data_IF_442677872459
#
_entry.id   IF_442677872459
#
_cell.length_a   1.000
_cell.length_b   1.000
_cell.length_c   1.000
_cell.angle_alpha   90.00
_cell.angle_beta   90.00
_cell.angle_gamma   90.00
#
_symmetry.space_group_name_H-M   'P 1'
#
loop_
_entity.id
_entity.type
_entity.pdbx_description
1 polymer ?
#
# COMPACT_ATOMS: atom_id res chain seq x y z
N UNK A 1 27.00 18.16 27.00
CA UNK A 1 26.75 17.47 25.70
C UNK A 1 25.36 17.49 25.04
N UNK A 2 24.87 18.12 24.61
CA UNK A 2 23.50 17.93 23.90
C UNK A 2 23.62 16.96 23.26
N UNK A 3 22.75 15.69 23.97
CA UNK A 3 22.37 14.48 23.08
C UNK A 3 20.98 15.04 22.37
N UNK A 4 21.54 14.81 21.19
CA UNK A 4 20.73 15.15 19.63
C UNK A 4 19.75 13.31 19.69
N UNK A 5 17.82 14.19 20.09
CA UNK A 5 17.17 13.33 19.74
C UNK A 5 16.97 13.13 18.19
N UNK A 6 18.17 12.70 17.26
CA UNK A 6 17.50 12.15 15.93
C UNK A 6 17.72 11.16 15.60
N UNK A 7 16.85 9.88 15.78
CA UNK A 7 17.19 8.72 14.83
C UNK A 7 15.59 8.25 14.59
N UNK A 8 15.13 8.75 13.76
CA UNK A 8 13.52 8.65 12.97
C UNK A 8 13.39 7.70 11.56
N UNK A 9 14.94 7.35 11.59
CA UNK A 9 15.57 7.00 9.89
C UNK A 9 14.66 5.30 9.75
N UNK A 10 15.32 4.63 10.57
CA UNK A 10 14.86 2.69 10.32
C UNK A 10 13.40 2.87 10.50
N UNK A 11 12.90 3.21 11.93
CA UNK A 11 11.25 2.86 11.54
C UNK A 11 10.47 3.31 10.63
N UNK A 12 10.91 4.45 9.71
CA UNK A 12 10.29 5.55 8.77
C UNK A 12 10.24 4.92 7.56
N UNK A 13 11.36 4.12 7.00
CA UNK A 13 11.58 2.88 6.35
C UNK A 13 10.96 1.70 6.34
N UNK A 14 10.52 1.31 7.16
CA UNK A 14 9.85 0.03 7.58
C UNK A 14 8.35 0.23 7.49
N UNK A 15 7.87 1.50 7.89
CA UNK A 15 6.47 1.63 7.56
C UNK A 15 6.39 2.04 5.86
N UNK A 16 7.30 2.93 5.27
CA UNK A 16 7.08 2.73 3.79
C UNK A 16 7.20 1.32 3.32
N UNK A 17 8.06 0.73 3.96
CA UNK A 17 8.24 -1.27 3.13
C UNK A 17 6.92 -1.85 3.54
N UNK A 18 6.60 -1.65 4.36
CA UNK A 18 5.30 -2.01 4.46
C UNK A 18 4.15 -1.49 3.76
N UNK A 19 3.96 -0.67 4.09
CA UNK A 19 2.60 0.37 2.79
C UNK A 19 3.23 0.04 2.19
N UNK A 20 4.67 -0.44 0.97
CA UNK A 20 4.71 -0.94 -0.47
C UNK A 20 4.23 -2.35 -0.21
N UNK A 21 4.61 -2.87 0.36
CA UNK A 21 4.09 -4.47 0.22
C UNK A 21 2.67 -4.51 0.45
N UNK A 22 2.12 -3.50 1.03
CA UNK A 22 0.35 -3.87 1.07
C UNK A 22 -0.21 -3.41 -0.42
N UNK A 23 0.12 -2.19 -1.10
CA UNK A 23 -0.05 -1.92 -2.24
C UNK A 23 0.41 -2.54 -3.46
N UNK A 24 1.42 -2.90 -3.41
CA UNK A 24 1.92 -4.61 -4.24
C UNK A 24 1.20 -5.65 -4.41
N UNK A 25 0.33 -5.95 -3.36
CA UNK A 25 -0.05 -7.51 -3.15
C UNK A 25 -1.43 -7.08 -3.52
N UNK A 26 -2.05 -5.93 -3.72
CA UNK A 26 -3.47 -5.36 -4.36
C UNK A 26 -3.78 -5.59 -5.92
N UNK A 27 -2.57 -5.19 -6.25
CA UNK A 27 -2.48 -4.81 -7.60
C UNK A 27 -2.79 -5.85 -8.35
N UNK A 28 -2.77 -7.37 -8.32
CA UNK A 28 -3.22 -8.49 -8.87
C UNK A 28 -4.41 -8.48 -8.53
N UNK A 29 -5.07 -8.93 -7.42
CA UNK A 29 -6.76 -9.00 -6.51
C UNK A 29 -7.28 -7.79 -7.75
N UNK A 30 -7.33 -6.56 -7.38
CA UNK A 30 -7.85 -5.27 -8.18
C UNK A 30 -8.08 -5.78 -9.70
N UNK A 31 -7.18 -6.23 -10.15
CA UNK A 31 -7.14 -6.01 -11.60
C UNK A 31 -7.67 -7.48 -12.17
N UNK A 32 -8.00 -8.59 -11.33
CA UNK A 32 -8.89 -9.42 -11.27
C UNK A 32 -10.65 -9.23 -11.20
N UNK A 33 -10.20 -8.40 -9.92
CA UNK A 33 -11.60 -7.89 -9.89
C UNK A 33 -12.37 -7.17 -10.95
N UNK A 34 -11.78 -6.09 -11.20
CA UNK A 34 -12.31 -4.88 -12.86
C UNK A 34 -12.71 -6.25 -13.75
N UNK A 35 -11.62 -7.07 -14.26
CA UNK A 35 -13.07 -8.39 -15.25
C UNK A 35 -13.82 -9.38 -15.06
N UNK A 36 -14.48 -9.42 -13.50
CA UNK A 36 -15.74 -9.61 -12.90
C UNK A 36 -16.34 -8.88 -12.87
N UNK A 37 -16.53 -7.16 -12.95
CA UNK A 37 -17.17 -6.39 -13.12
C UNK A 37 -17.76 -5.42 -14.62
N UNK A 38 -17.44 -6.02 -15.59
CA UNK A 38 -17.09 -6.09 -16.66
C UNK A 38 -18.80 -5.37 -17.40
N UNK A 39 -20.25 -5.82 -16.14
CA UNK A 39 -21.46 -5.48 -16.82
C UNK A 39 -21.82 -4.52 -15.72
N UNK A 40 -21.21 -3.75 -15.23
CA UNK A 40 -21.95 -3.02 -14.27
C UNK A 40 -21.03 -1.55 -14.37
N UNK A 41 -21.25 -0.81 -13.69
CA UNK A 41 -21.28 1.10 -13.59
C UNK A 41 -19.57 0.86 -13.06
N UNK A 42 -18.98 -0.08 -12.47
CA UNK A 42 -17.98 -0.46 -11.43
C UNK A 42 -17.01 -0.91 -12.48
N UNK A 43 -16.89 -1.01 -13.58
CA UNK A 43 -16.12 -1.54 -14.61
C UNK A 43 -15.06 -0.20 -14.43
N UNK A 44 -15.01 0.96 -14.83
CA UNK A 44 -14.29 2.10 -14.78
C UNK A 44 -13.93 2.75 -14.09
N UNK A 45 -14.15 2.28 -12.32
CA UNK A 45 -14.01 2.20 -11.13
C UNK A 45 -12.70 1.79 -11.16
N UNK A 46 -12.50 0.72 -11.44
CA UNK A 46 -11.45 -0.58 -10.85
C UNK A 46 -10.52 -0.47 -11.35
N UNK A 47 -10.36 0.02 -13.11
CA UNK A 47 -9.14 0.20 -13.59
C UNK A 47 -8.47 1.63 -13.27
N UNK A 48 -9.33 2.49 -12.77
CA UNK A 48 -8.75 3.88 -12.03
C UNK A 48 -8.53 3.62 -10.50
N UNK A 49 -8.98 2.67 -9.86
CA UNK A 49 -7.78 2.30 -8.52
C UNK A 49 -6.97 1.86 -8.90
N UNK A 50 -6.52 1.11 -10.31
CA UNK A 50 -5.32 0.34 -10.13
C UNK A 50 -4.66 0.95 -10.32
N UNK A 51 -4.66 2.13 -11.47
CA UNK A 51 -3.76 3.20 -11.75
C UNK A 51 -3.35 3.68 -10.95
N UNK A 52 -4.22 3.88 -9.67
CA UNK A 52 -4.19 4.53 -8.74
C UNK A 52 -3.21 4.19 -7.42
N UNK A 53 -3.04 2.67 -7.43
CA UNK A 53 -2.23 2.06 -7.07
C UNK A 53 -1.03 2.07 -7.72
N UNK A 54 -0.78 1.95 -8.57
CA UNK A 54 0.53 2.04 -9.49
C UNK A 54 1.03 3.07 -9.37
N UNK A 55 0.25 4.31 -9.63
CA UNK A 55 0.83 5.78 -8.73
C UNK A 55 1.10 6.10 -7.47
N UNK A 56 0.70 5.41 -6.63
CA UNK A 56 1.24 5.01 -5.28
C UNK A 56 2.39 4.28 -4.88
N UNK A 57 2.54 3.28 -5.69
CA UNK A 57 4.07 2.46 -5.49
C UNK A 57 4.74 3.03 -5.87
N UNK A 58 4.74 3.62 -6.87
CA UNK A 58 5.64 4.77 -7.44
C UNK A 58 5.78 5.67 -6.47
N UNK A 59 5.43 6.24 -5.97
CA UNK A 59 5.37 7.12 -4.91
C UNK A 59 5.85 7.04 -3.65
N UNK A 60 5.44 6.00 -2.42
CA UNK A 60 6.37 5.02 -2.13
C UNK A 60 8.10 4.77 -2.51
N UNK A 61 7.91 3.90 -3.62
CA UNK A 61 9.62 4.09 -4.12
C UNK A 61 10.17 5.54 -4.32
N UNK A 62 9.68 6.10 -4.57
CA UNK A 62 10.15 7.84 -4.80
C UNK A 62 10.64 8.10 -3.12
N UNK A 63 9.54 7.97 -2.26
CA UNK A 63 9.80 8.55 -1.17
C UNK A 63 11.18 7.31 -0.32
N UNK A 64 10.89 6.28 -0.26
CA UNK A 64 11.98 5.26 0.28
C UNK A 64 13.68 5.81 -0.24
N UNK A 65 13.68 5.83 -1.60
CA UNK A 65 14.74 6.76 -1.85
C UNK A 65 15.12 8.17 -1.00
N UNK A 66 14.57 8.96 -0.87
CA UNK A 66 14.50 10.09 -0.36
C UNK A 66 15.05 10.02 1.04
N UNK A 67 14.42 8.99 1.49
CA UNK A 67 15.21 8.54 3.12
C UNK A 67 16.04 7.52 3.18
N UNK A 68 16.71 6.88 2.37
CA UNK A 68 17.98 5.85 2.07
C UNK A 68 18.70 7.19 1.93
N UNK A 69 18.66 8.40 1.05
CA UNK A 69 19.85 9.30 0.52
C UNK A 69 20.80 10.03 1.41
N UNK A 70 19.27 10.25 3.34
CA UNK A 70 19.65 10.80 4.56
C UNK A 70 20.61 9.64 5.21
N UNK A 71 20.60 8.53 4.83
CA UNK A 71 20.63 7.18 5.78
C UNK A 71 22.31 6.38 5.33
N UNK A 72 23.18 6.41 4.97
CA UNK A 72 24.37 5.27 4.58
C UNK A 72 23.95 4.28 5.28
N UNK A 73 23.36 3.09 4.85
CA UNK A 73 23.87 1.45 4.43
C UNK A 73 22.43 1.00 3.66
N UNK A 74 22.61 0.65 2.77
CA UNK A 74 21.59 -0.67 1.83
C UNK A 74 21.50 -1.82 3.09
N UNK A 75 20.07 -2.30 2.51
CA UNK A 75 19.71 -3.47 3.08
C UNK A 75 18.65 -3.87 1.57
N UNK A 76 19.06 -5.50 1.15
CA UNK A 76 18.58 -6.35 0.28
C UNK A 76 16.82 -6.04 -0.14
N UNK A 77 16.46 -5.91 -0.99
CA UNK A 77 15.06 -5.84 -1.52
C UNK A 77 14.51 -7.50 -1.59
N UNK A 78 13.74 -8.11 0.10
CA UNK A 78 13.05 -9.19 -0.04
C UNK A 78 11.68 -9.03 -0.91
N UNK A 79 11.90 -9.44 -2.07
CA UNK A 79 10.50 -9.49 -3.42
C UNK A 79 9.20 -10.32 -2.62
N UNK A 80 8.01 -9.85 -1.93
CA UNK A 80 6.98 -11.02 -1.60
C UNK A 80 6.51 -12.17 -2.88
N UNK A 81 7.17 -12.79 -2.90
CA UNK A 81 6.00 -13.34 -3.55
C UNK A 81 4.88 -13.98 -3.22
N UNK A 82 3.86 -13.08 -3.36
CA UNK A 82 2.52 -13.89 -2.89
C UNK A 82 1.77 -14.89 -3.88
N UNK A 83 1.40 -15.91 -3.48
CA UNK A 83 0.78 -17.23 -4.09
C UNK A 83 -0.53 -16.54 -4.96
N UNK A 84 -0.58 -17.15 -5.92
CA UNK A 84 -1.47 -17.33 -7.13
C UNK A 84 -2.78 -17.58 -6.58
N UNK A 85 -3.82 -16.47 -6.04
CA UNK A 85 -5.05 -16.45 -6.07
C UNK A 85 -5.86 -17.50 -7.27
N UNK A 86 -6.31 -18.77 -7.43
CA UNK A 86 -7.03 -19.14 -7.93
C UNK A 86 -8.49 -19.47 -7.71
N UNK A 87 -9.49 -18.47 -7.98
CA UNK A 87 -11.03 -18.91 -8.29
C UNK A 87 -12.09 -19.25 -8.94
N UNK A 88 -12.75 -20.38 -8.65
CA UNK A 88 -13.57 -21.00 -9.18
C UNK A 88 -15.44 -20.50 -9.30
N UNK A 89 -15.57 -19.94 -10.47
CA UNK A 89 -16.81 -19.50 -10.47
C UNK A 89 -18.13 -20.14 -10.27
N UNK A 90 -19.07 -20.10 -9.33
CA UNK A 90 -20.69 -19.97 -9.36
C UNK A 90 -20.64 -20.86 -8.13
N UNK A 91 -21.68 -19.56 -7.08
CA UNK A 91 -22.19 -20.15 -6.02
C UNK A 91 -22.46 -18.64 -4.83
N UNK A 92 -22.86 -18.28 -4.13
CA UNK A 92 -23.14 -17.02 -3.09
C UNK A 92 -21.87 -17.44 -1.93
N UNK A 93 -21.11 -18.72 -2.07
CA UNK A 93 -19.93 -18.51 -2.02
C UNK A 93 -18.68 -17.49 -2.57
N UNK A 94 -19.24 -17.82 -3.85
CA UNK A 94 -18.43 -16.28 -4.79
C UNK A 94 -18.58 -15.03 -4.58
N UNK A 95 -20.22 -14.33 -4.02
CA UNK A 95 -20.25 -13.10 -3.78
C UNK A 95 -19.59 -13.08 -2.13
N UNK A 96 -19.54 -13.81 -1.36
CA UNK A 96 -18.98 -13.75 0.01
C UNK A 96 -17.62 -13.60 0.49
N UNK A 97 -17.10 -14.46 -0.77
CA UNK A 97 -15.35 -14.49 -0.99
C UNK A 97 -15.10 -13.00 -1.27
N UNK A 98 -15.62 -12.22 -2.41
CA UNK A 98 -15.38 -10.96 -3.09
C UNK A 98 -15.65 -10.14 -2.33
N UNK A 99 -16.80 -10.40 -1.41
CA UNK A 99 -16.91 -9.34 0.02
C UNK A 99 -15.79 -9.14 0.65
N UNK A 100 -15.49 -10.22 1.22
CA UNK A 100 -14.44 -10.31 1.44
C UNK A 100 -12.72 -9.72 2.03
N UNK A 101 -12.60 -9.89 0.32
CA UNK A 101 -11.00 -9.49 -0.51
C UNK A 101 -11.39 -8.05 -0.91
N UNK A 102 -12.90 -7.59 -0.71
CA UNK A 102 -12.84 -6.34 -0.65
C UNK A 102 -12.80 -5.21 0.68
N UNK A 103 -13.15 -6.02 1.82
CA UNK A 103 -12.91 -5.54 2.88
C UNK A 103 -11.76 -5.54 3.65
N UNK A 104 -10.92 -6.65 2.88
CA UNK A 104 -9.55 -6.60 3.31
C UNK A 104 -8.91 -5.46 2.62
N UNK A 105 -9.77 -4.95 0.92
CA UNK A 105 -8.56 -3.88 0.57
C UNK A 105 -8.95 -2.41 1.39
N UNK A 106 -10.20 -2.33 1.66
CA UNK A 106 -10.43 -1.16 2.70
C UNK A 106 -9.71 -1.74 3.87
N UNK A 107 -9.44 -2.60 4.32
CA UNK A 107 -8.75 -1.93 5.77
C UNK A 107 -6.96 -2.38 5.30
N UNK A 108 -6.61 -2.60 4.45
CA UNK A 108 -4.90 -2.23 4.23
C UNK A 108 -4.86 -1.27 3.82
N UNK A 109 -5.64 -0.79 2.94
CA UNK A 109 -5.61 1.15 2.25
C UNK A 109 -5.56 1.93 3.35
N UNK A 110 -6.52 1.67 4.47
CA UNK A 110 -6.25 2.38 5.65
C UNK A 110 -4.93 2.44 6.26
N UNK A 111 -4.22 1.31 6.20
CA UNK A 111 -3.69 0.74 7.08
C UNK A 111 -2.49 1.64 6.30
N UNK A 112 -2.48 1.88 4.71
CA UNK A 112 -0.96 2.32 3.91
C UNK A 112 -1.81 3.83 4.55
N UNK A 113 -2.74 4.46 4.37
CA UNK A 113 -2.81 5.83 4.76
C UNK A 113 -2.39 6.11 6.19
N UNK A 114 -2.79 5.53 7.21
CA UNK A 114 -2.25 5.53 8.19
C UNK A 114 -1.00 5.67 8.60
N UNK A 115 0.02 5.14 7.69
CA UNK A 115 1.15 4.90 7.99
C UNK A 115 2.09 5.96 7.06
N UNK A 116 1.77 6.14 5.85
CA UNK A 116 1.95 7.42 4.84
C UNK A 116 1.36 8.67 6.02
N UNK A 117 0.38 8.90 6.59
CA UNK A 117 0.25 10.30 7.30
C UNK A 117 1.17 10.03 8.38
N UNK A 118 1.63 9.12 9.41
CA UNK A 118 3.34 9.14 10.48
C UNK A 118 3.86 9.74 9.60
N UNK A 119 4.25 9.31 8.75
CA UNK A 119 5.73 9.39 7.79
C UNK A 119 5.90 11.05 7.44
N UNK A 120 4.35 11.29 6.38
CA UNK A 120 4.07 12.70 6.10
C UNK A 120 4.79 13.71 7.64
N UNK A 121 3.82 13.57 9.03
CA UNK A 121 3.93 14.02 10.17
C UNK A 121 5.48 14.52 10.56
N UNK A 122 5.90 13.50 10.88
CA UNK A 122 7.63 12.87 10.92
C UNK A 122 8.71 13.75 9.96
N UNK A 123 8.05 13.70 8.72
CA UNK A 123 9.18 14.31 7.90
C UNK A 123 8.79 15.68 7.55
N UNK A 124 7.97 16.18 7.22
CA UNK A 124 7.38 17.50 6.95
C UNK A 124 6.59 18.57 7.42
N UNK A 125 6.66 18.21 8.98
CA UNK A 125 6.40 18.91 9.72
C UNK A 125 5.33 19.71 9.74
N UNK A 126 3.81 19.08 8.86
CA UNK A 126 2.59 19.34 8.78
C UNK A 126 1.95 19.77 9.94
N UNK A 127 1.58 20.72 10.03
CA UNK A 127 0.53 21.49 11.15
C UNK A 127 -0.71 20.87 11.63
N UNK A 128 -1.57 19.93 10.73
CA UNK A 128 -2.72 19.42 10.76
C UNK A 128 -2.31 17.99 11.25
N UNK A 129 -1.64 17.12 11.85
CA UNK A 129 -0.88 16.33 12.38
C UNK A 129 -1.72 16.31 14.11
N UNK A 130 -2.87 16.07 14.22
CA UNK A 130 -3.62 15.43 15.12
C UNK A 130 -3.45 14.63 15.77
N UNK A 131 -3.56 13.68 16.79
CA UNK A 131 -3.09 12.32 17.26
C UNK A 131 -4.42 11.78 16.98
#
# INVERSE_FOLDING_TARGET
KRISCQTPSLQDMELLRFSLILIQSWLNPIRFLSRMFTNSLVFGTSDRVYEKLQDLEQGIQVLMREVEDGTSRGLQLLRPTYEKFEFNLQSEVALLKNYNLLSCFKKDLHKVETFLRVMKCRRFREISCIP
#
